data_IF_006649335113
#
_entry.id   IF_006649335113
#
_cell.length_a   1.000
_cell.length_b   1.000
_cell.length_c   1.000
_cell.angle_alpha   90.00
_cell.angle_beta   90.00
_cell.angle_gamma   90.00
#
_symmetry.space_group_name_H-M   'P 1'
#
loop_
_entity.id
_entity.type
_entity.pdbx_description
1 polymer ?
#
# COMPACT_ATOMS: atom_id res chain seq x y z
N UNK A 1 12.04 32.96 3.83
CA UNK A 1 10.67 32.07 4.37
C UNK A 1 11.36 30.40 4.33
N UNK A 2 11.99 30.25 5.88
CA UNK A 2 12.12 28.94 5.88
C UNK A 2 11.50 27.90 6.21
N UNK A 3 10.92 27.11 5.55
CA UNK A 3 9.88 25.83 5.81
C UNK A 3 10.71 25.35 7.02
N UNK A 4 9.73 25.33 7.78
CA UNK A 4 9.99 24.45 9.22
C UNK A 4 10.32 22.50 9.07
N UNK A 5 11.76 22.25 9.27
CA UNK A 5 11.97 20.80 9.06
C UNK A 5 10.96 20.15 10.03
N UNK A 6 10.24 19.18 9.89
CA UNK A 6 9.36 18.46 10.69
C UNK A 6 10.15 18.02 11.75
N UNK A 7 10.28 18.26 13.01
CA UNK A 7 11.82 17.42 13.95
C UNK A 7 10.42 16.29 14.38
N UNK A 8 10.84 14.95 13.76
CA UNK A 8 10.06 13.87 13.93
C UNK A 8 11.06 13.09 15.27
N UNK A 9 10.88 13.42 16.26
CA UNK A 9 12.20 12.77 17.20
C UNK A 9 11.80 11.60 17.91
N UNK A 10 10.31 10.75 17.52
CA UNK A 10 9.74 9.76 17.84
C UNK A 10 9.76 8.38 17.09
N UNK A 11 10.45 7.44 17.65
CA UNK A 11 10.23 5.83 17.11
C UNK A 11 8.75 5.44 16.85
N UNK A 12 8.31 5.52 15.80
CA UNK A 12 7.04 5.01 15.89
C UNK A 12 6.03 6.31 15.33
N UNK A 13 6.76 7.05 14.78
CA UNK A 13 5.80 8.13 13.50
C UNK A 13 5.32 7.61 12.16
N UNK A 14 3.87 7.73 12.45
CA UNK A 14 3.11 7.47 10.67
C UNK A 14 2.87 8.63 10.41
N UNK A 15 3.30 8.46 8.76
CA UNK A 15 3.29 9.53 8.09
C UNK A 15 1.85 9.10 6.62
N UNK A 16 1.43 9.61 6.12
CA UNK A 16 0.54 9.70 5.03
C UNK A 16 0.70 10.89 3.89
N UNK A 17 1.10 10.41 2.51
CA UNK A 17 1.78 11.51 1.71
C UNK A 17 0.24 11.42 0.75
N UNK A 18 -0.33 11.81 0.37
CA UNK A 18 -1.20 12.33 -1.06
C UNK A 18 0.26 12.92 -2.00
N UNK A 19 -0.02 11.53 -2.97
CA UNK A 19 1.31 11.66 -4.17
C UNK A 19 1.10 12.69 -4.84
N UNK A 20 -0.35 13.81 -4.89
CA UNK A 20 -0.65 15.18 -5.42
C UNK A 20 -0.36 15.98 -5.15
N UNK A 21 0.47 16.15 -3.84
CA UNK A 21 1.28 17.28 -3.28
C UNK A 21 2.84 17.14 -3.44
N UNK A 22 2.68 15.68 -3.79
CA UNK A 22 4.58 15.31 -4.00
C UNK A 22 5.56 16.35 -4.93
N UNK A 23 4.84 17.10 -5.83
CA UNK A 23 5.33 18.17 -6.74
C UNK A 23 5.69 19.40 -5.66
N UNK A 24 5.22 19.85 -4.86
CA UNK A 24 5.35 20.82 -4.38
C UNK A 24 6.45 20.73 -3.08
N UNK A 25 6.49 19.33 -2.68
CA UNK A 25 7.39 19.29 -1.50
C UNK A 25 8.67 18.13 -1.46
N UNK A 26 8.87 17.56 -2.46
CA UNK A 26 9.89 16.39 -2.67
C UNK A 26 10.86 16.27 -1.79
N UNK A 27 11.07 17.64 -1.76
CA UNK A 27 12.56 17.60 -0.85
C UNK A 27 12.28 17.73 0.48
N UNK A 28 11.40 18.00 0.84
CA UNK A 28 10.63 17.95 2.72
C UNK A 28 10.42 16.54 2.67
N UNK A 29 9.63 16.01 2.11
CA UNK A 29 8.82 14.82 1.72
C UNK A 29 9.90 13.11 1.92
N UNK A 30 11.15 13.86 1.38
CA UNK A 30 12.11 13.18 1.59
C UNK A 30 13.37 12.97 2.67
N UNK A 31 13.34 14.31 3.36
CA UNK A 31 13.95 14.57 3.88
C UNK A 31 13.24 13.69 5.40
N UNK A 32 11.70 14.07 5.64
CA UNK A 32 11.16 13.31 6.76
C UNK A 32 11.21 12.05 6.40
N UNK A 33 10.85 11.60 5.21
CA UNK A 33 10.95 10.03 4.91
C UNK A 33 11.85 9.00 5.36
N UNK A 34 13.24 10.13 5.18
CA UNK A 34 14.51 9.58 5.94
C UNK A 34 14.93 9.58 7.29
N UNK A 35 14.13 10.75 7.93
CA UNK A 35 13.97 10.77 9.63
C UNK A 35 13.11 9.43 9.95
N UNK A 36 11.76 9.50 9.64
CA UNK A 36 11.06 8.67 9.98
C UNK A 36 11.27 7.31 9.93
N UNK A 37 12.08 6.75 8.87
CA UNK A 37 12.64 5.25 8.28
C UNK A 37 13.86 5.09 9.47
N UNK A 38 14.81 5.89 9.50
CA UNK A 38 15.32 6.01 10.68
C UNK A 38 15.44 5.55 12.22
N UNK A 39 14.06 6.12 12.85
CA UNK A 39 13.60 5.78 13.86
C UNK A 39 12.81 4.70 13.71
N UNK A 40 12.69 3.65 12.77
CA UNK A 40 11.26 3.12 12.84
C UNK A 40 10.42 3.22 12.29
N UNK A 41 10.21 4.29 11.97
CA UNK A 41 8.40 4.52 11.72
C UNK A 41 8.17 4.18 10.10
N UNK A 42 7.18 4.44 10.13
CA UNK A 42 5.64 4.03 8.57
C UNK A 42 6.00 5.56 7.59
N UNK A 43 6.22 4.94 6.56
CA UNK A 43 5.52 5.87 5.75
C UNK A 43 4.92 5.31 4.40
N UNK A 44 3.41 6.24 4.32
CA UNK A 44 2.47 5.08 3.55
C UNK A 44 2.25 6.54 2.57
N UNK A 45 2.96 6.11 0.67
CA UNK A 45 2.08 6.80 -0.09
C UNK A 45 1.18 6.75 -0.89
N UNK A 46 0.04 7.78 -0.97
CA UNK A 46 -0.86 7.03 -1.61
C UNK A 46 -1.62 7.58 -3.17
N UNK A 47 -2.44 7.69 -3.77
CA UNK A 47 -3.00 8.39 -4.96
C UNK A 47 -1.87 8.79 -6.17
N UNK A 48 -0.86 7.41 -6.37
CA UNK A 48 0.23 7.62 -7.15
C UNK A 48 -0.72 7.30 -9.08
N UNK A 49 0.07 7.98 -9.13
CA UNK A 49 -0.76 8.23 -11.01
C UNK A 49 0.18 9.24 -12.01
N UNK A 50 0.03 8.65 -13.16
CA UNK A 50 0.87 9.01 -14.09
C UNK A 50 1.08 10.57 -14.38
N UNK A 51 0.26 11.62 -13.73
CA UNK A 51 0.79 13.32 -13.36
C UNK A 51 1.22 13.75 -12.20
N UNK A 52 1.65 12.48 -10.95
CA UNK A 52 3.22 12.76 -9.96
C UNK A 52 3.87 11.70 -9.95
N UNK A 53 3.94 10.83 -10.89
CA UNK A 53 5.00 9.60 -11.18
C UNK A 53 6.25 9.96 -10.83
N UNK A 54 6.75 11.02 -11.88
CA UNK A 54 7.56 11.55 -12.17
C UNK A 54 8.11 12.50 -10.58
N UNK A 55 7.58 13.43 -10.23
CA UNK A 55 7.63 14.30 -8.52
C UNK A 55 7.58 13.00 -7.26
N UNK A 56 6.97 11.78 -7.52
CA UNK A 56 7.01 11.00 -6.46
C UNK A 56 8.67 10.34 -6.56
N UNK A 57 8.87 10.36 -8.25
CA UNK A 57 10.11 9.22 -8.19
C UNK A 57 11.36 10.42 -7.58
N UNK A 58 11.37 11.85 -7.27
CA UNK A 58 12.37 12.17 -7.01
C UNK A 58 12.22 12.68 -5.24
N UNK A 59 11.72 11.87 -4.77
CA UNK A 59 11.54 11.02 -3.17
C UNK A 59 11.76 10.21 -2.82
N UNK A 60 11.40 9.27 -4.31
CA UNK A 60 11.97 7.53 -3.53
C UNK A 60 13.55 6.99 -3.32
N UNK A 61 13.67 5.77 -2.57
CA UNK A 61 14.95 5.61 -2.79
C UNK A 61 15.43 5.19 -4.29
N UNK A 62 14.68 4.70 -4.99
CA UNK A 62 14.53 3.92 -6.17
C UNK A 62 13.57 4.06 -7.03
N UNK A 63 13.54 4.12 -8.62
CA UNK A 63 12.20 5.11 -9.36
C UNK A 63 10.95 3.72 -9.35
N UNK A 64 10.08 4.14 -9.68
CA UNK A 64 8.62 3.58 -9.39
C UNK A 64 7.89 3.80 -11.09
N UNK A 65 7.59 3.05 -11.89
CA UNK A 65 6.79 2.45 -13.16
C UNK A 65 5.39 2.74 -13.05
N UNK A 66 4.70 3.30 -14.05
CA UNK A 66 3.11 2.88 -13.60
C UNK A 66 2.85 2.34 -15.19
N UNK A 67 1.95 1.14 -15.02
CA UNK A 67 1.44 0.44 -15.75
C UNK A 67 0.14 1.11 -16.52
N UNK A 68 -0.49 0.53 -17.47
CA UNK A 68 -1.68 0.96 -18.02
C UNK A 68 -2.38 -0.64 -17.24
N UNK A 69 -2.95 -0.56 -16.60
CA UNK A 69 -3.57 -1.64 -15.69
C UNK A 69 -4.63 -0.96 -14.65
N UNK A 70 -5.80 -1.54 -15.09
CA UNK A 70 -7.12 -0.98 -14.52
C UNK A 70 -7.83 -2.22 -14.04
N UNK A 71 -8.50 -2.17 -12.47
CA UNK A 71 -9.06 -2.96 -11.95
C UNK A 71 -10.42 -2.46 -11.26
N UNK A 72 -10.92 -3.37 -11.20
CA UNK A 72 -12.43 -3.60 -10.53
C UNK A 72 -12.33 -3.97 -9.05
N UNK A 73 -11.37 -5.14 -8.56
CA UNK A 73 -10.89 -5.89 -8.14
C UNK A 73 -9.92 -6.33 -7.57
N UNK A 74 -9.06 -6.44 -6.43
CA UNK A 74 -7.93 -6.88 -5.71
C UNK A 74 -7.80 -8.47 -5.37
N UNK A 75 -6.77 -8.29 -5.29
CA UNK A 75 -6.17 -9.83 -4.96
C UNK A 75 -4.95 -9.53 -3.45
N UNK A 76 -4.93 -10.67 -2.69
CA UNK A 76 -3.76 -10.75 -1.76
C UNK A 76 -2.76 -10.76 -2.05
N UNK A 77 -1.71 -10.53 -2.38
CA UNK A 77 -0.43 -10.94 -2.67
C UNK A 77 0.38 -11.55 -1.26
N UNK A 78 1.34 -11.26 -1.24
CA UNK A 78 2.52 -11.58 0.02
C UNK A 78 1.61 -11.17 1.53
N UNK A 79 1.76 -12.33 2.19
CA UNK A 79 1.05 -12.47 3.29
C UNK A 79 1.57 -11.21 4.42
N UNK A 80 0.48 -10.29 4.75
CA UNK A 80 0.87 -9.38 5.95
C UNK A 80 -0.22 -8.89 6.50
N UNK A 81 0.29 -8.85 7.94
CA UNK A 81 -0.92 -8.16 8.84
C UNK A 81 -2.03 -6.80 8.60
N UNK A 82 -0.80 -6.31 7.61
CA UNK A 82 -1.50 -4.85 6.67
C UNK A 82 -2.94 -5.24 5.89
N UNK A 83 -2.94 -6.45 5.33
CA UNK A 83 -3.95 -7.25 4.18
C UNK A 83 -4.95 -8.31 4.87
N UNK A 84 -4.00 -8.89 5.69
CA UNK A 84 -4.95 -10.62 6.03
C UNK A 84 -6.29 -10.32 6.66
N UNK A 85 -6.32 -8.90 7.14
CA UNK A 85 -7.87 -8.88 8.05
C UNK A 85 -8.92 -8.30 7.22
N UNK A 86 -8.71 -7.91 5.67
CA UNK A 86 -9.29 -7.67 4.81
C UNK A 86 -10.07 -9.25 4.12
N UNK A 87 -11.63 -8.87 4.00
CA UNK A 87 -12.29 -10.11 3.51
C UNK A 87 -12.09 -9.54 1.73
N UNK A 88 -12.54 -10.99 1.21
CA UNK A 88 -12.63 -10.80 -0.21
C UNK A 88 -13.84 -9.45 -0.66
N UNK A 89 -14.74 -9.61 -0.13
CA UNK A 89 -15.74 -8.39 -0.35
C UNK A 89 -15.51 -7.07 -0.14
N UNK A 90 -14.30 -6.86 1.22
CA UNK A 90 -13.47 -5.60 1.28
C UNK A 90 -12.83 -4.80 -0.21
N UNK A 91 -12.26 -6.41 -0.98
CA UNK A 91 -11.44 -5.93 -1.92
C UNK A 91 -12.13 -6.25 -3.29
N UNK A 92 -13.58 -6.06 -3.68
CA UNK A 92 -14.61 -6.63 -5.09
C UNK A 92 -15.14 -5.15 -5.13
N UNK A 93 -15.13 -4.40 -6.09
CA UNK A 93 -15.89 -2.92 -6.20
C UNK A 93 -16.85 -3.61 -7.97
N UNK A 94 -16.42 -4.53 -8.36
CA UNK A 94 -17.09 -4.09 -9.67
C UNK A 94 -18.87 -4.27 -9.45
N UNK A 95 -19.36 -4.24 -8.73
CA UNK A 95 -21.14 -4.13 -8.23
C UNK A 95 -20.89 -2.24 -8.12
N UNK A 96 -20.04 -1.45 -7.76
CA UNK A 96 -20.11 -0.37 -7.67
C UNK A 96 -20.63 0.72 -8.95
N UNK A 97 -21.34 1.80 -8.81
CA UNK A 97 -21.38 3.02 -9.81
C UNK A 97 -19.69 3.35 -10.53
N UNK A 98 -18.90 3.25 -8.82
CA UNK A 98 -17.63 3.26 -10.05
C UNK A 98 -16.66 2.52 -9.31
N UNK A 99 -16.50 1.85 -10.26
CA UNK A 99 -15.88 0.54 -9.82
C UNK A 99 -14.58 0.26 -9.90
N UNK A 100 -14.11 0.86 -9.88
CA UNK A 100 -12.40 0.81 -10.19
C UNK A 100 -11.98 1.03 -8.77
N UNK A 101 -10.83 0.39 -8.56
CA UNK A 101 -10.26 0.27 -7.22
C UNK A 101 -8.53 0.93 -7.68
N UNK A 102 -7.89 0.63 -8.57
CA UNK A 102 -6.85 0.60 -9.42
C UNK A 102 -6.90 1.06 -11.10
N UNK A 103 -6.16 2.49 -11.31
CA UNK A 103 -6.05 2.63 -12.38
C UNK A 103 -4.90 2.36 -13.42
N UNK A 104 -4.03 2.02 -12.69
CA UNK A 104 -2.59 1.80 -12.39
C UNK A 104 -1.59 0.56 -11.82
N UNK A 105 -0.94 0.36 -12.32
CA UNK A 105 -0.19 -1.27 -11.36
C UNK A 105 1.28 -0.15 -10.94
N UNK A 106 2.04 -0.52 -10.13
CA UNK A 106 3.37 -0.40 -9.83
C UNK A 106 3.76 -1.33 -10.55
N UNK A 107 5.21 -0.92 -10.92
CA UNK A 107 6.20 -1.59 -11.31
C UNK A 107 7.71 -1.00 -11.57
N UNK A 108 8.66 -1.46 -11.52
CA UNK A 108 9.75 -1.11 -11.80
C UNK A 108 11.23 -1.48 -10.58
N UNK A 109 12.29 -0.56 -10.49
CA UNK A 109 13.29 -1.24 -9.45
C UNK A 109 12.80 -1.00 -7.93
N UNK A 110 12.29 -0.11 -7.60
CA UNK A 110 11.67 -0.37 -5.99
C UNK A 110 10.66 -1.63 -6.08
N UNK A 111 10.02 -1.80 -7.28
CA UNK A 111 8.95 -2.59 -7.15
C UNK A 111 9.45 -4.08 -6.60
N UNK A 112 10.42 -4.40 -8.01
CA UNK A 112 11.24 -5.81 -8.17
C UNK A 112 11.77 -6.18 -6.73
N UNK A 113 12.48 -5.06 -5.54
CA UNK A 113 12.62 -5.27 -4.45
C UNK A 113 11.65 -5.30 -3.27
N UNK A 114 10.18 -4.66 -3.80
CA UNK A 114 9.00 -4.91 -2.75
C UNK A 114 8.37 -5.94 -2.53
N UNK A 115 7.60 -6.27 -1.24
CA UNK A 115 6.48 -6.88 -1.33
C UNK A 115 5.29 -6.77 -1.69
N UNK A 116 4.92 -7.10 -2.77
CA UNK A 116 3.63 -6.80 -3.31
C UNK A 116 2.83 -7.61 -2.12
N UNK A 117 2.00 -6.25 -1.54
CA UNK A 117 0.66 -6.90 -1.00
C UNK A 117 -1.00 -7.14 -1.09
N UNK A 118 -1.00 -6.17 -2.12
CA UNK A 118 -2.18 -6.36 -2.95
C UNK A 118 -2.07 -6.05 -4.46
N UNK A 119 -2.61 -6.91 -5.24
CA UNK A 119 -2.74 -7.15 -6.96
C UNK A 119 -3.91 -6.94 -7.48
N UNK A 120 -3.69 -6.08 -8.49
CA UNK A 120 -5.30 -5.92 -9.63
C UNK A 120 -5.24 -7.83 -9.51
N UNK A 121 -6.62 -7.98 -9.50
CA UNK A 121 -7.39 -9.21 -9.97
C UNK A 121 -7.34 -9.78 -11.61
N UNK A 122 -6.98 -10.97 -11.05
CA UNK A 122 -6.33 -11.42 -12.52
C UNK A 122 -7.84 -11.68 -13.71
N UNK A 123 -8.82 -12.10 -13.03
CA UNK A 123 -10.15 -12.02 -13.50
C UNK A 123 -11.08 -10.65 -13.75
N UNK A 124 -10.92 -9.81 -14.82
CA UNK A 124 -12.04 -8.93 -15.21
C UNK A 124 -14.02 -8.94 -14.74
N UNK A 125 -13.81 -9.26 -13.12
CA UNK A 125 -15.23 -9.19 -12.87
C UNK A 125 -15.91 -7.97 -13.60
N UNK A 126 -15.82 -7.16 -14.05
CA UNK A 126 -16.55 -5.94 -15.04
C UNK A 126 -17.00 -6.62 -16.42
N UNK A 127 -16.42 -7.38 -17.00
CA UNK A 127 -16.67 -7.68 -17.60
C UNK A 127 -17.70 -9.22 -17.74
N UNK A 128 -17.39 -9.82 -17.23
CA UNK A 128 -18.43 -10.82 -16.41
C UNK A 128 -20.21 -10.28 -16.27
N UNK A 129 -20.33 -9.29 -15.17
CA UNK A 129 -21.50 -8.72 -14.85
C UNK A 129 -22.27 -8.25 -16.04
N UNK A 130 -21.07 -7.56 -16.97
CA UNK A 130 -22.45 -7.24 -18.18
C UNK A 130 -22.61 -8.12 -19.67
N UNK A 131 -22.55 -9.44 -18.65
CA UNK A 131 -22.84 -10.66 -20.16
C UNK A 131 -24.20 -11.47 -19.82
N UNK A 132 -24.71 -11.64 -20.63
CA UNK A 132 -26.03 -12.87 -20.70
C UNK A 132 -25.37 -14.17 -19.61
N UNK A 133 -25.81 -14.88 -18.94
CA UNK A 133 -25.38 -15.98 -18.37
C UNK A 133 -24.39 -16.75 -19.07
N UNK A 134 -25.00 -17.42 -20.11
CA UNK A 134 -24.50 -18.77 -21.22
C UNK A 134 -22.99 -17.83 -21.32
N UNK A 135 -22.44 -17.13 -21.15
CA UNK A 135 -21.14 -16.51 -21.62
C UNK A 135 -20.50 -16.58 -21.14
N UNK A 136 -21.46 -15.95 -19.60
CA UNK A 136 -20.38 -15.54 -17.95
C UNK A 136 -19.23 -16.58 -18.17
N UNK A 137 -19.39 -17.93 -17.75
CA UNK A 137 -18.06 -19.16 -17.66
C UNK A 137 -16.89 -18.45 -18.98
N UNK A 138 -17.15 -18.59 -19.92
CA UNK A 138 -15.77 -18.06 -21.34
C UNK A 138 -15.28 -16.84 -20.77
N UNK A 139 -16.07 -15.65 -20.36
CA UNK A 139 -15.82 -14.46 -20.35
C UNK A 139 -14.58 -14.39 -18.94
N UNK A 140 -14.91 -15.41 -17.80
CA UNK A 140 -14.05 -15.31 -16.45
C UNK A 140 -12.65 -16.11 -17.11
N UNK A 141 -12.78 -17.37 -17.77
CA UNK A 141 -11.87 -18.04 -18.14
C UNK A 141 -10.58 -17.04 -18.94
N UNK A 142 -11.43 -16.60 -20.34
CA UNK A 142 -10.68 -15.62 -20.89
C UNK A 142 -10.06 -14.73 -20.19
N UNK A 143 -10.94 -13.99 -19.72
CA UNK A 143 -9.96 -12.96 -19.04
C UNK A 143 -8.75 -13.42 -18.03
N UNK A 144 -9.09 -14.79 -17.26
CA UNK A 144 -7.80 -15.07 -16.59
C UNK A 144 -6.21 -15.59 -17.62
N UNK A 145 -6.45 -16.21 -18.60
CA UNK A 145 -5.64 -16.38 -19.48
C UNK A 145 -5.02 -15.26 -19.94
N UNK A 146 -5.69 -14.01 -20.43
CA UNK A 146 -5.10 -12.70 -21.05
C UNK A 146 -3.86 -12.19 -20.54
N UNK A 147 -2.43 -12.17 -21.19
CA UNK A 147 -1.53 -11.75 -20.44
C UNK A 147 -1.95 -10.12 -20.55
N UNK A 148 -1.37 -9.73 -19.21
CA UNK A 148 -2.00 -8.57 -18.44
C UNK A 148 -0.18 -8.01 -17.86
N UNK A 149 -0.53 -6.45 -17.99
CA UNK A 149 0.68 -5.83 -17.54
C UNK A 149 0.54 -5.77 -15.59
N UNK A 150 1.76 -5.41 -15.46
CA UNK A 150 1.64 -5.78 -14.08
C UNK A 150 1.09 -4.93 -13.07
N UNK A 151 0.44 -5.37 -12.01
CA UNK A 151 -0.46 -5.04 -11.48
C UNK A 151 -0.72 -4.60 -9.95
N UNK A 152 0.47 -4.87 -9.37
CA UNK A 152 0.74 -4.12 -8.11
C UNK A 152 0.42 -3.16 -7.69
N UNK A 153 -0.92 -3.12 -6.59
CA UNK A 153 -1.79 -1.79 -6.52
C UNK A 153 -1.33 -1.31 -4.71
N UNK A 154 -0.80 -2.08 -3.66
CA UNK A 154 -0.01 -1.78 -2.88
C UNK A 154 1.35 -2.99 -2.70
N UNK A 155 2.66 -2.27 -2.17
CA UNK A 155 3.65 -2.52 -2.09
C UNK A 155 4.39 -2.13 -0.52
N UNK A 156 5.17 -2.69 -0.25
CA UNK A 156 5.80 -2.71 1.15
C UNK A 156 7.67 -2.66 0.80
N UNK A 157 8.33 -1.74 0.94
CA UNK A 157 9.35 -1.84 1.46
C UNK A 157 9.81 -1.32 2.52
N UNK A 158 11.10 -2.37 3.32
CA UNK A 158 11.82 -1.68 4.20
C UNK A 158 12.65 -0.80 4.40
N UNK A 159 12.70 0.27 4.57
CA UNK A 159 14.07 0.76 4.74
C UNK A 159 14.67 1.23 6.10
N UNK A 160 15.91 0.89 6.19
CA UNK A 160 16.51 1.00 7.66
C UNK A 160 15.72 0.02 8.39
N UNK A 161 15.14 1.50 9.74
CA UNK A 161 14.60 0.67 10.56
C UNK A 161 13.06 0.31 10.10
N UNK A 162 12.82 1.66 9.47
CA UNK A 162 11.06 1.93 9.21
C UNK A 162 10.33 1.05 7.86
N UNK A 163 9.46 1.26 7.34
CA UNK A 163 8.74 1.13 6.02
C UNK A 163 8.36 2.09 5.55
N UNK A 164 8.52 1.79 4.20
CA UNK A 164 7.74 2.16 2.56
C UNK A 164 6.68 1.52 2.48
N UNK A 165 5.47 2.54 2.16
CA UNK A 165 4.26 1.62 1.48
C UNK A 165 3.88 2.80 0.25
N UNK A 166 3.90 1.72 -0.68
CA UNK A 166 3.27 2.73 -2.21
C UNK A 166 2.27 2.15 -2.53
N UNK A 167 1.10 3.00 -2.98
CA UNK A 167 -0.46 2.53 -3.57
C UNK A 167 -0.78 3.58 -4.70
N UNK A 168 -1.03 3.15 -5.64
CA UNK A 168 -2.40 3.10 -6.57
C UNK A 168 -3.70 2.95 -6.44
N UNK A 169 -4.10 2.59 -5.12
CA UNK A 169 -5.15 2.68 -4.77
C UNK A 169 -6.03 4.32 -4.97
N UNK A 170 -7.10 4.07 -5.47
CA UNK A 170 -8.23 4.98 -5.82
C UNK A 170 -8.95 5.40 -4.70
N UNK A 171 -8.43 5.66 -3.57
CA UNK A 171 -9.48 5.98 -2.29
C UNK A 171 -9.97 7.08 -2.43
N UNK A 172 -11.37 6.74 -2.01
CA UNK A 172 -12.00 8.09 -2.08
C UNK A 172 -12.50 8.25 -0.42
N UNK A 173 -13.14 9.55 0.02
CA UNK A 173 -13.79 9.63 1.65
C UNK A 173 -15.08 9.95 1.11
N UNK A 174 -15.83 10.11 -0.06
CA UNK A 174 -17.07 10.09 -0.62
C UNK A 174 -17.76 8.97 -0.96
N UNK A 175 -16.81 8.00 -1.40
CA UNK A 175 -17.27 6.43 -1.65
C UNK A 175 -17.36 5.98 -0.17
N UNK A 176 -18.46 5.32 0.23
CA UNK A 176 -18.33 4.77 1.56
C UNK A 176 -17.60 3.63 1.69
N UNK A 177 -17.45 2.25 0.09
CA UNK A 177 -16.84 1.61 0.11
C UNK A 177 -15.12 1.69 0.36
N UNK A 178 -15.13 2.31 -0.56
CA UNK A 178 -13.21 3.20 -0.67
C UNK A 178 -13.13 3.67 0.72
N UNK A 179 -13.67 4.44 1.26
CA UNK A 179 -13.48 5.26 2.58
C UNK A 179 -13.18 4.55 3.52
N UNK A 180 -14.35 2.72 3.93
CA UNK A 180 -14.10 1.79 4.88
C UNK A 180 -13.24 1.24 4.42
N UNK A 181 -12.69 0.45 3.45
CA UNK A 181 -11.13 0.09 2.89
C UNK A 181 -10.31 1.18 3.57
N UNK A 182 -10.28 2.29 3.12
CA UNK A 182 -8.63 3.38 3.64
C UNK A 182 -8.78 3.15 5.45
N UNK A 183 -9.94 2.46 5.93
CA UNK A 183 -10.38 2.96 7.58
C UNK A 183 -9.23 1.38 8.06
N UNK A 184 -9.63 0.75 7.17
CA UNK A 184 -9.49 -0.53 7.73
C UNK A 184 -7.96 -0.70 7.35
N UNK A 185 -7.17 0.08 6.03
CA UNK A 185 -5.96 -0.23 5.87
C UNK A 185 -5.37 0.73 6.65
N UNK A 186 -5.87 1.69 7.03
CA UNK A 186 -4.83 2.44 8.45
C UNK A 186 -5.13 1.96 9.40
N UNK A 187 -5.87 1.39 10.35
CA UNK A 187 -5.95 0.50 11.35
C UNK A 187 -4.83 -0.35 11.38
N UNK A 188 -5.14 -1.14 10.29
CA UNK A 188 -4.17 -2.41 10.41
C UNK A 188 -3.14 -1.96 10.42
N UNK A 189 -2.46 -0.68 9.56
CA UNK A 189 -0.72 -0.48 9.57
C UNK A 189 -0.93 -0.14 11.21
N UNK A 190 -1.37 0.60 12.05
CA UNK A 190 -1.27 1.24 13.09
C UNK A 190 -0.83 0.21 13.96
N UNK A 191 -2.01 -1.34 13.90
CA UNK A 191 -1.39 -2.37 14.55
C UNK A 191 -0.53 -2.65 14.13
N UNK A 192 -0.46 -3.04 13.17
CA UNK A 192 0.96 -3.77 12.68
C UNK A 192 2.29 -3.25 13.27
N UNK A 193 2.55 -1.64 13.44
CA UNK A 193 3.09 -1.01 13.77
C UNK A 193 3.30 -1.28 15.32
N UNK A 194 2.16 -1.29 16.24
CA UNK A 194 2.13 -1.96 17.87
C UNK A 194 2.72 -3.14 17.94
N UNK A 195 2.22 -3.89 17.12
CA UNK A 195 2.78 -5.40 17.47
C UNK A 195 4.07 -5.44 17.28
N UNK A 196 5.02 -4.94 16.32
CA UNK A 196 6.56 -4.66 16.14
C UNK A 196 7.34 -4.45 17.25
N UNK A 197 6.64 -3.19 18.29
CA UNK A 197 6.84 -2.28 18.94
C UNK A 197 7.03 -3.50 20.38
N UNK A 198 6.52 -3.99 20.24
CA UNK A 198 5.99 -4.81 21.76
C UNK A 198 6.84 -6.08 21.42
N UNK A 199 7.17 -6.93 20.37
CA UNK A 199 8.20 -7.73 20.01
C UNK A 199 9.49 -7.28 20.09
N UNK A 200 10.25 -5.75 19.83
CA UNK A 200 11.64 -5.16 19.41
C UNK A 200 11.67 -5.36 21.18
N UNK A 201 10.59 -4.31 22.05
CA UNK A 201 10.89 -4.42 23.51
C UNK A 201 11.12 -6.11 24.01
N UNK A 202 10.69 -6.82 23.88
CA UNK A 202 10.60 -8.36 24.34
C UNK A 202 11.90 -8.83 24.14
N UNK A 203 12.59 -8.61 22.77
CA UNK A 203 13.99 -9.19 22.58
C UNK A 203 15.51 -8.47 22.91
N UNK A 204 14.72 -7.21 24.12
CA UNK A 204 15.58 -6.39 24.94
C UNK A 204 15.62 -6.17 25.99
N UNK A 205 13.99 -7.62 26.53
CA UNK A 205 14.20 -7.66 28.17
C UNK A 205 15.52 -8.31 28.33
N UNK A 206 15.86 -8.17 29.75
CA UNK A 206 17.51 -8.75 30.36
C UNK A 206 16.71 -10.56 30.95
N UNK A 207 17.39 -11.30 30.33
CA UNK A 207 16.73 -12.70 30.56
C UNK A 207 16.48 -12.85 31.75
N UNK A 208 15.31 -12.88 32.04
CA UNK A 208 15.13 -13.41 34.31
C UNK A 208 16.60 -14.69 34.35
N UNK A 209 17.26 -14.24 34.58
CA UNK A 209 18.61 -15.56 35.35
C UNK A 209 17.53 -16.23 36.21
N UNK A 210 17.77 -17.34 36.83
CA UNK A 210 17.02 -18.08 37.53
C UNK A 210 16.87 -17.63 39.19
N UNK A 211 15.64 -17.75 39.52
CA UNK A 211 15.22 -16.87 40.85
C UNK A 211 15.74 -18.05 41.57
N UNK A 212 16.35 -17.10 42.98
CA UNK A 212 17.26 -17.77 43.96
C UNK A 212 15.72 -18.85 45.01
N UNK A 213 15.59 -19.82 44.87
CA UNK A 213 14.83 -20.87 45.64
C UNK A 213 15.55 -20.38 47.24
N UNK A 214 14.39 -19.64 47.57
CA UNK A 214 13.55 -19.65 49.22
C UNK A 214 13.69 -20.88 49.91
#
# INVERSE_FOLDING_TARGET
MTTPTPTIANPGAFFIVDAAVAAQQAAVIRTAMTAITRHGGTLLVLNMQSRNISSVNKMLPEPVALTNRRAASLVKGWPSNVTAPLSLASLYFAQDKNPWIIAHGLTGPFVAHAQVLLHACPTNWLAWTRKPEFLKPATVYESQRQTKTAGAALVRSDLGKGRLFLATLRLSLNDPRKRSLLRALLVNLRVADHARRNEATRLHAPSDGPRPLK
#
